data_IF_536411335366
#
_entry.id   IF_536411335366
#
_cell.length_a   1.000
_cell.length_b   1.000
_cell.length_c   1.000
_cell.angle_alpha   90.00
_cell.angle_beta   90.00
_cell.angle_gamma   90.00
#
_symmetry.space_group_name_H-M   'P 1'
#
loop_
_entity.id
_entity.type
_entity.pdbx_description
1 polymer ?
#
# COMPACT_ATOMS: atom_id res chain seq x y z
N UNK A 1 31.40 99.53 6.48
CA UNK A 1 30.82 98.83 5.93
C UNK A 1 30.68 97.27 6.36
N UNK A 2 29.24 96.59 6.63
CA UNK A 2 28.85 95.80 6.71
C UNK A 2 29.31 94.75 7.60
N UNK A 3 29.35 94.36 8.75
CA UNK A 3 28.82 93.22 9.31
C UNK A 3 28.48 91.86 8.86
N UNK A 4 28.66 90.41 8.63
CA UNK A 4 28.24 89.87 7.78
C UNK A 4 28.25 88.54 9.28
N UNK A 5 27.00 88.36 9.57
CA UNK A 5 26.68 87.09 10.66
C UNK A 5 26.62 85.89 9.64
N UNK A 6 27.29 85.41 10.26
CA UNK A 6 27.57 83.75 9.72
C UNK A 6 26.80 83.18 10.85
N UNK A 7 25.53 82.59 9.80
CA UNK A 7 24.48 81.76 10.95
C UNK A 7 24.71 80.20 10.67
N UNK A 8 25.48 79.79 11.85
CA UNK A 8 25.69 78.90 11.82
C UNK A 8 24.30 77.77 11.99
N UNK A 9 23.80 76.66 10.60
CA UNK A 9 22.91 76.05 10.96
C UNK A 9 23.13 74.74 11.57
N UNK A 10 23.29 74.32 13.12
CA UNK A 10 23.39 72.99 13.40
C UNK A 10 22.65 72.02 12.87
N UNK A 11 22.52 71.27 11.84
CA UNK A 11 22.28 70.34 11.17
C UNK A 11 22.26 68.90 12.23
N UNK A 12 20.96 68.74 12.99
CA UNK A 12 21.07 67.58 13.70
C UNK A 12 20.60 65.94 13.04
N UNK A 13 21.37 65.46 12.99
CA UNK A 13 20.83 64.25 12.73
C UNK A 13 20.25 63.27 13.19
N UNK A 14 19.31 62.71 13.19
CA UNK A 14 18.45 62.47 13.99
C UNK A 14 18.75 60.61 13.41
N UNK A 15 19.21 59.71 13.84
CA UNK A 15 19.56 58.40 13.61
C UNK A 15 18.22 57.52 13.43
N UNK A 16 17.33 57.47 12.17
CA UNK A 16 16.04 56.62 12.45
C UNK A 16 17.12 55.14 12.71
N UNK A 17 17.12 54.53 13.75
CA UNK A 17 16.65 53.08 14.35
C UNK A 17 15.95 52.84 13.56
N UNK A 18 15.35 52.13 12.68
CA UNK A 18 14.93 50.98 11.61
C UNK A 18 15.31 49.74 12.25
N UNK A 19 14.30 49.82 13.70
CA UNK A 19 14.39 48.33 14.17
C UNK A 19 13.88 47.54 13.51
N UNK A 20 14.51 46.27 12.40
CA UNK A 20 14.69 45.55 11.62
C UNK A 20 13.42 44.23 12.42
N UNK A 21 12.32 44.43 12.38
CA UNK A 21 11.59 43.31 13.46
C UNK A 21 12.17 41.89 12.86
N UNK A 22 12.72 41.27 13.43
CA UNK A 22 13.07 40.10 12.95
C UNK A 22 11.57 39.02 11.88
N UNK A 23 11.73 38.56 11.02
CA UNK A 23 10.91 37.94 10.37
C UNK A 23 10.33 36.88 10.94
N UNK A 24 9.29 36.87 11.37
CA UNK A 24 8.47 35.31 11.97
C UNK A 24 8.88 33.77 11.30
N UNK A 25 10.02 33.17 11.74
CA UNK A 25 10.53 31.45 11.90
C UNK A 25 9.77 30.76 12.55
N UNK A 26 8.44 29.89 11.89
CA UNK A 26 8.38 28.90 12.51
C UNK A 26 8.62 27.64 12.04
N UNK A 27 8.61 26.43 13.24
CA UNK A 27 8.89 25.08 12.94
C UNK A 27 7.87 24.47 13.64
N UNK A 28 7.24 23.06 12.93
CA UNK A 28 6.70 22.29 13.47
C UNK A 28 7.18 21.13 13.68
N UNK A 29 7.44 21.14 14.90
CA UNK A 29 8.32 18.96 16.21
C UNK A 29 7.29 18.55 15.60
N UNK A 30 8.06 16.98 16.13
CA UNK A 30 7.17 16.05 15.84
C UNK A 30 8.28 15.00 15.16
N UNK A 31 8.60 13.74 16.15
CA UNK A 31 9.00 12.56 15.37
C UNK A 31 8.78 11.93 14.32
N UNK A 32 9.70 11.39 13.26
CA UNK A 32 9.59 11.18 12.08
C UNK A 32 8.74 9.71 11.82
N UNK A 33 8.32 9.20 13.12
CA UNK A 33 7.87 8.06 13.00
C UNK A 33 7.36 7.82 14.52
N UNK A 34 5.83 7.24 14.61
CA UNK A 34 5.80 7.06 15.73
C UNK A 34 4.75 5.61 15.53
N UNK A 35 5.45 4.85 16.94
CA UNK A 35 4.55 3.18 16.95
C UNK A 35 2.49 3.60 17.05
N UNK A 36 2.16 3.08 16.33
CA UNK A 36 0.62 3.15 16.51
C UNK A 36 0.02 3.54 18.40
N UNK A 37 0.65 2.50 19.19
CA UNK A 37 0.45 2.47 20.56
C UNK A 37 0.83 3.86 21.53
N UNK A 38 1.42 4.13 20.86
CA UNK A 38 2.49 5.66 21.36
C UNK A 38 1.44 6.95 20.86
N UNK A 39 1.33 7.91 22.12
CA UNK A 39 1.23 9.05 21.55
C UNK A 39 1.79 10.19 20.51
N UNK A 40 1.55 10.87 19.56
CA UNK A 40 2.27 11.53 19.15
C UNK A 40 1.91 13.14 19.35
N UNK A 41 3.41 13.46 19.82
CA UNK A 41 3.42 15.16 20.34
C UNK A 41 3.90 15.65 18.84
N UNK A 42 3.38 16.94 19.21
CA UNK A 42 3.41 17.98 18.17
C UNK A 42 3.68 19.32 18.68
N UNK A 43 4.55 19.79 18.02
CA UNK A 43 5.14 21.44 19.26
C UNK A 43 5.33 22.31 17.86
N UNK A 44 4.89 23.17 18.14
CA UNK A 44 5.26 25.27 17.38
C UNK A 44 6.44 26.03 18.13
N UNK A 45 7.42 26.30 17.61
CA UNK A 45 8.43 26.80 18.12
C UNK A 45 8.59 28.13 16.75
N UNK A 46 9.10 29.42 17.37
CA UNK A 46 9.33 30.13 16.90
C UNK A 46 11.09 30.29 16.84
N UNK A 47 11.80 30.91 15.58
CA UNK A 47 13.25 31.07 16.01
C UNK A 47 13.56 31.69 16.76
N UNK A 48 12.91 33.11 16.53
CA UNK A 48 13.17 34.41 17.08
C UNK A 48 12.37 34.64 18.23
N UNK A 49 11.86 33.71 19.32
CA UNK A 49 11.52 33.78 20.15
C UNK A 49 10.19 35.18 20.16
N UNK A 50 9.66 35.24 19.13
CA UNK A 50 8.75 36.17 18.83
C UNK A 50 7.08 34.91 19.55
N UNK A 51 6.33 35.95 19.64
CA UNK A 51 5.05 35.15 20.61
C UNK A 51 4.20 34.72 19.53
N UNK A 52 3.48 33.61 19.77
CA UNK A 52 2.66 32.70 19.12
C UNK A 52 1.59 33.01 20.18
N UNK A 53 -0.03 33.30 19.52
CA UNK A 53 -1.09 33.74 20.10
C UNK A 53 -1.95 32.20 20.56
N UNK A 54 -1.80 31.42 19.25
CA UNK A 54 -2.37 30.01 19.59
C UNK A 54 -2.15 28.79 18.49
N UNK A 55 -2.34 27.55 18.54
CA UNK A 55 -2.18 26.82 17.37
C UNK A 55 -3.37 25.87 17.27
N UNK A 56 -3.71 25.76 16.15
CA UNK A 56 -4.45 24.68 15.68
C UNK A 56 -3.68 23.17 15.38
N UNK A 57 -3.94 22.58 15.88
CA UNK A 57 -2.99 21.30 15.13
C UNK A 57 -3.79 20.47 14.28
N UNK A 58 -3.75 19.54 13.29
CA UNK A 58 -4.42 18.72 12.54
C UNK A 58 -3.53 17.31 11.70
N UNK A 59 -4.85 16.47 11.91
CA UNK A 59 -4.04 15.30 11.11
C UNK A 59 -4.56 14.86 9.84
N UNK A 60 -4.02 14.99 8.52
CA UNK A 60 -4.67 14.89 7.17
C UNK A 60 -6.01 15.53 7.06
N UNK A 61 -5.72 16.86 7.77
CA UNK A 61 -6.38 17.80 7.71
C UNK A 61 -8.01 18.02 8.34
N UNK A 62 -7.82 16.76 9.37
CA UNK A 62 -8.70 16.60 10.33
C UNK A 62 -7.86 17.54 11.46
N UNK A 63 -9.05 18.79 11.80
CA UNK A 63 -9.03 19.73 13.18
C UNK A 63 -8.80 19.42 14.27
N UNK A 64 -7.60 19.46 15.31
CA UNK A 64 -8.24 19.05 16.43
C UNK A 64 -8.02 20.58 17.25
N UNK A 65 -8.51 20.58 18.42
CA UNK A 65 -9.08 21.98 18.96
C UNK A 65 -8.20 22.86 19.02
N UNK A 66 -8.20 23.73 19.24
CA UNK A 66 -7.45 25.14 19.41
C UNK A 66 -7.14 25.37 20.39
N UNK A 67 -5.47 25.42 20.63
CA UNK A 67 -4.80 25.43 22.00
C UNK A 67 -3.95 26.73 22.32
N UNK A 68 -3.50 27.40 23.20
CA UNK A 68 -2.76 28.34 23.52
C UNK A 68 -1.13 27.52 24.12
N UNK A 69 -1.34 26.35 24.57
CA UNK A 69 -0.49 25.22 25.07
C UNK A 69 -0.02 24.58 23.19
N UNK A 70 1.25 25.58 23.08
CA UNK A 70 1.92 25.29 22.02
C UNK A 70 2.15 23.82 21.50
N UNK A 71 1.76 23.01 21.90
CA UNK A 71 2.16 21.63 21.86
C UNK A 71 0.96 20.86 22.62
N UNK A 72 0.75 19.74 21.95
CA UNK A 72 -0.59 18.57 21.94
C UNK A 72 0.49 17.40 21.88
N UNK A 73 -0.01 16.23 22.62
CA UNK A 73 -0.28 14.76 22.94
C UNK A 73 -1.27 14.40 22.25
N UNK A 74 -1.26 13.51 21.30
CA UNK A 74 -2.67 12.90 20.93
C UNK A 74 -2.81 11.26 21.01
N UNK A 75 -3.74 10.51 21.23
CA UNK A 75 -3.59 9.13 20.66
C UNK A 75 -4.02 8.66 19.23
N UNK A 76 -2.73 8.38 18.86
CA UNK A 76 -3.49 7.80 17.21
C UNK A 76 -3.33 6.15 17.12
N UNK A 77 -3.81 5.25 18.35
CA UNK A 77 -4.27 4.32 18.04
C UNK A 77 -5.20 4.02 17.18
N UNK A 78 -6.41 4.86 16.76
CA UNK A 78 -7.47 4.45 15.50
C UNK A 78 -7.02 4.54 14.41
N UNK A 79 -5.57 5.46 14.18
CA UNK A 79 -5.60 5.43 12.44
C UNK A 79 -5.15 4.34 12.18
N UNK A 80 -5.25 3.98 10.58
CA UNK A 80 -4.37 3.44 9.64
C UNK A 80 -2.85 3.58 9.83
N UNK A 81 -1.73 2.80 9.68
CA UNK A 81 -0.48 2.67 9.67
C UNK A 81 -0.33 3.43 8.01
N UNK A 82 1.08 4.12 7.86
CA UNK A 82 1.55 4.71 7.23
C UNK A 82 1.64 5.88 7.40
N UNK A 83 2.14 6.85 5.90
CA UNK A 83 2.30 8.27 6.00
C UNK A 83 1.32 8.74 6.50
N UNK A 84 1.20 9.88 6.93
CA UNK A 84 0.52 10.74 7.22
C UNK A 84 1.06 12.60 7.18
N UNK A 85 0.06 13.38 7.49
CA UNK A 85 0.25 14.68 7.54
C UNK A 85 0.17 15.30 8.55
N UNK A 86 1.01 15.67 9.33
CA UNK A 86 0.74 16.89 10.15
C UNK A 86 0.59 17.81 9.68
N UNK A 87 0.00 18.95 10.60
CA UNK A 87 0.19 20.51 10.09
C UNK A 87 -0.21 21.18 11.07
N UNK A 88 0.10 22.34 11.77
CA UNK A 88 0.14 23.54 12.69
C UNK A 88 -0.96 24.69 11.57
N UNK A 89 -1.61 25.28 11.98
CA UNK A 89 -2.00 26.56 11.60
C UNK A 89 -1.94 27.47 12.97
N UNK A 90 -0.64 28.31 13.06
CA UNK A 90 -0.37 29.31 13.97
C UNK A 90 -0.93 30.47 13.95
N UNK A 91 -1.32 31.08 14.96
CA UNK A 91 -1.76 32.40 15.34
C UNK A 91 -1.06 32.99 15.75
N UNK A 92 -0.85 34.78 14.95
CA UNK A 92 0.12 35.38 15.99
C UNK A 92 0.17 36.85 14.91
N UNK A 93 -0.04 38.00 15.89
CA UNK A 93 -0.35 39.13 15.53
C UNK A 93 -1.18 39.28 14.15
N UNK A 94 -2.32 39.41 14.58
CA UNK A 94 -3.77 38.77 13.85
C UNK A 94 -3.47 38.55 12.80
N UNK A 95 -2.11 37.80 12.20
CA UNK A 95 -1.66 36.81 11.05
C UNK A 95 -2.27 35.28 11.18
N UNK A 96 -2.07 34.69 10.31
CA UNK A 96 -1.82 33.45 10.41
C UNK A 96 -1.01 32.61 9.40
N UNK A 97 -0.40 31.74 9.76
CA UNK A 97 0.30 30.76 8.64
C UNK A 97 0.13 29.01 9.09
N UNK A 98 0.35 28.76 8.05
CA UNK A 98 0.20 26.97 7.97
C UNK A 98 1.39 26.55 7.47
N UNK A 99 1.90 25.48 8.64
CA UNK A 99 3.22 24.45 8.49
C UNK A 99 2.63 23.22 8.20
N UNK A 100 3.37 22.24 7.79
CA UNK A 100 3.25 20.79 7.35
C UNK A 100 4.53 19.95 7.13
N UNK A 101 4.24 18.31 8.01
CA UNK A 101 5.41 17.78 8.04
C UNK A 101 4.87 16.19 8.17
N UNK A 102 5.78 15.70 7.34
CA UNK A 102 5.12 14.05 7.26
C UNK A 102 5.18 13.40 8.56
N UNK A 103 4.73 12.16 8.62
CA UNK A 103 4.48 11.27 10.33
C UNK A 103 4.29 10.34 9.65
N UNK A 104 5.05 9.15 10.11
CA UNK A 104 4.97 7.97 9.81
C UNK A 104 4.14 6.79 10.74
N UNK A 105 3.43 6.13 10.91
CA UNK A 105 2.73 5.24 12.14
C UNK A 105 3.32 4.16 11.68
N UNK A 106 3.61 3.36 12.60
CA UNK A 106 4.00 2.00 12.33
C UNK A 106 3.45 0.93 13.32
N UNK A 107 2.99 -0.28 13.27
CA UNK A 107 2.74 -0.97 14.05
C UNK A 107 3.45 -1.33 15.62
N UNK A 108 2.47 -1.08 16.17
CA UNK A 108 2.79 -1.20 17.39
C UNK A 108 3.85 -2.42 18.06
N UNK A 109 3.75 -3.81 17.20
CA UNK A 109 4.63 -4.70 17.43
C UNK A 109 4.82 -5.36 16.06
N UNK A 110 6.28 -6.23 16.38
CA UNK A 110 6.90 -6.62 15.33
C UNK A 110 5.59 -7.88 14.72
N UNK A 111 5.81 -8.26 13.07
CA UNK A 111 5.26 -9.44 12.72
C UNK A 111 5.16 -10.96 12.88
N UNK A 112 4.74 -11.57 14.00
CA UNK A 112 4.70 -12.61 14.10
C UNK A 112 5.54 -13.88 13.02
N UNK A 113 6.29 -14.83 13.24
CA UNK A 113 6.73 -15.61 12.02
C UNK A 113 6.18 -16.78 11.57
N UNK A 114 6.18 -17.23 10.83
CA UNK A 114 5.34 -18.71 10.04
C UNK A 114 6.18 -19.06 9.18
N UNK A 115 6.53 -20.39 9.52
CA UNK A 115 6.78 -21.76 8.44
C UNK A 115 5.41 -22.38 7.88
N UNK A 116 5.82 -23.27 6.97
CA UNK A 116 4.38 -24.44 6.54
C UNK A 116 5.02 -25.62 6.72
N UNK A 117 4.11 -26.01 6.62
CA UNK A 117 3.40 -28.07 6.32
C UNK A 117 2.95 -28.10 4.99
N UNK A 118 3.77 -28.67 4.22
CA UNK A 118 3.50 -29.14 2.83
C UNK A 118 2.28 -30.28 3.20
N UNK A 119 0.55 -30.42 2.41
CA UNK A 119 -0.12 -31.01 3.34
C UNK A 119 -0.59 -31.89 1.48
N UNK A 120 -0.57 -31.07 0.57
CA UNK A 120 -0.78 -31.88 -1.40
C UNK A 120 0.51 -30.81 -1.86
N UNK A 121 0.59 -32.28 -2.76
CA UNK A 121 1.58 -31.07 -4.11
C UNK A 121 0.34 -31.46 -5.76
N UNK A 122 0.18 -30.67 -6.34
CA UNK A 122 -0.58 -30.59 -7.57
C UNK A 122 0.33 -30.60 -8.36
N UNK A 123 -0.41 -31.05 -9.66
CA UNK A 123 0.63 -30.63 -11.07
C UNK A 123 0.40 -29.21 -11.13
N UNK A 124 1.12 -28.29 -12.01
CA UNK A 124 0.93 -26.95 -12.36
C UNK A 124 1.28 -26.32 -14.09
N UNK A 125 1.16 -26.08 -14.63
CA UNK A 125 1.85 -25.87 -16.23
C UNK A 125 2.72 -25.33 -15.75
N UNK A 126 3.90 -25.62 -16.12
CA UNK A 126 5.69 -24.56 -16.11
C UNK A 126 5.65 -23.85 -17.48
N UNK A 127 4.46 -23.36 -18.44
CA UNK A 127 4.85 -22.56 -19.17
C UNK A 127 3.66 -21.58 -18.78
N UNK A 128 2.96 -21.65 -17.71
CA UNK A 128 2.45 -20.31 -16.84
C UNK A 128 2.93 -19.50 -16.58
N UNK A 129 3.00 -18.17 -16.60
CA UNK A 129 3.70 -17.26 -15.99
C UNK A 129 2.66 -16.69 -14.83
N UNK A 130 2.23 -17.34 -13.84
CA UNK A 130 1.03 -17.11 -12.64
C UNK A 130 1.00 -15.72 -12.11
N UNK A 131 0.13 -14.89 -12.85
CA UNK A 131 -0.26 -13.14 -12.14
C UNK A 131 -1.34 -13.33 -11.33
N UNK A 132 -2.24 -13.70 -11.68
CA UNK A 132 -3.01 -13.93 -10.30
C UNK A 132 -3.79 -15.84 -10.55
N UNK A 133 -4.37 -15.92 -9.06
CA UNK A 133 -4.69 -17.44 -8.99
C UNK A 133 -6.04 -16.95 -7.62
N UNK A 134 -7.29 -17.52 -8.16
CA UNK A 134 -8.39 -18.10 -7.19
C UNK A 134 -8.62 -19.27 -7.21
N UNK A 135 -9.14 -19.39 -6.09
CA UNK A 135 -9.77 -20.93 -5.69
C UNK A 135 -11.40 -20.88 -5.85
N UNK A 136 -12.07 -21.42 -6.77
CA UNK A 136 -13.44 -21.59 -7.28
C UNK A 136 -14.08 -22.42 -7.44
N UNK A 137 -15.41 -23.04 -6.79
CA UNK A 137 -16.14 -24.11 -7.05
C UNK A 137 -15.35 -25.48 -7.15
N UNK A 138 -14.25 -25.54 -6.96
CA UNK A 138 -13.04 -27.06 -7.33
C UNK A 138 -12.57 -27.14 -8.37
N UNK A 139 -12.14 -25.58 -8.84
CA UNK A 139 -11.28 -25.12 -9.61
C UNK A 139 -10.46 -24.05 -9.47
N UNK A 140 -8.69 -23.74 -9.95
CA UNK A 140 -8.22 -22.74 -10.06
C UNK A 140 -8.69 -21.86 -11.16
N UNK A 141 -8.91 -20.79 -10.96
CA UNK A 141 -9.01 -19.39 -11.74
C UNK A 141 -7.17 -18.85 -11.88
N UNK A 142 -6.54 -18.47 -12.48
CA UNK A 142 -5.29 -18.19 -13.28
C UNK A 142 -5.45 -17.37 -14.60
N UNK A 143 -4.95 -16.35 -13.90
CA UNK A 143 -4.18 -15.04 -14.95
C UNK A 143 -2.58 -15.38 -14.93
N UNK A 144 -2.25 -15.33 -16.42
CA UNK A 144 -0.65 -15.43 -16.80
C UNK A 144 -0.39 -14.03 -17.66
N UNK A 145 0.55 -13.75 -17.23
CA UNK A 145 0.76 -12.57 -17.52
C UNK A 145 1.83 -12.86 -18.95
N UNK A 146 2.10 -11.64 -19.71
CA UNK A 146 3.46 -11.54 -20.19
C UNK A 146 2.32 -10.82 -21.97
N UNK A 147 3.44 -10.06 -22.85
CA UNK A 147 2.83 -9.43 -23.70
C UNK A 147 3.02 -10.61 -25.12
N UNK A 148 1.83 -10.53 -25.53
CA UNK A 148 1.48 -12.00 -26.12
C UNK A 148 1.37 -12.83 -26.11
N UNK A 149 1.16 -13.48 -24.68
CA UNK A 149 0.92 -14.58 -23.99
C UNK A 149 -0.29 -14.96 -23.14
N UNK A 150 -0.39 -13.35 -22.42
CA UNK A 150 -1.21 -13.05 -21.37
C UNK A 150 -2.43 -14.28 -21.75
N UNK A 151 -3.48 -14.94 -20.89
CA UNK A 151 -4.49 -15.71 -20.60
C UNK A 151 -5.02 -15.36 -19.41
N UNK A 152 -6.44 -15.94 -19.39
CA UNK A 152 -7.42 -16.15 -18.85
C UNK A 152 -7.74 -17.92 -18.97
N UNK A 153 -7.63 -18.35 -17.33
CA UNK A 153 -7.82 -19.81 -17.77
C UNK A 153 -8.89 -20.78 -16.44
N UNK A 154 -9.02 -21.28 -16.94
CA UNK A 154 -10.08 -22.32 -15.75
C UNK A 154 -9.26 -23.56 -15.62
N UNK A 155 -8.79 -23.95 -14.45
CA UNK A 155 -7.93 -25.22 -14.69
C UNK A 155 -8.15 -26.39 -13.44
N UNK A 156 -8.10 -27.32 -13.27
CA UNK A 156 -8.98 -28.55 -12.65
C UNK A 156 -7.75 -28.96 -11.46
N UNK A 157 -7.95 -28.34 -10.63
CA UNK A 157 -6.93 -28.64 -9.27
C UNK A 157 -5.89 -29.86 -9.19
N UNK A 158 -7.10 -30.92 -9.40
CA UNK A 158 -6.03 -32.44 -9.06
C UNK A 158 -5.04 -32.80 -10.15
N UNK A 159 -5.36 -32.14 -11.38
CA UNK A 159 -4.63 -32.62 -13.05
C UNK A 159 -3.70 -31.75 -13.26
N UNK A 160 -4.18 -30.27 -12.40
CA UNK A 160 -3.13 -29.05 -13.34
C UNK A 160 -3.80 -28.65 -14.71
N UNK A 161 -4.89 -29.45 -15.61
CA UNK A 161 -5.22 -29.32 -17.01
C UNK A 161 -6.33 -28.23 -17.24
N UNK A 162 -5.45 -27.19 -17.91
CA UNK A 162 -6.50 -26.38 -18.47
C UNK A 162 -8.16 -26.63 -19.10
N UNK A 163 -9.50 -26.22 -18.31
CA UNK A 163 -10.25 -26.79 -19.02
C UNK A 163 -10.83 -25.63 -19.56
N UNK A 164 -11.08 -24.45 -19.50
CA UNK A 164 -11.00 -23.53 -20.31
C UNK A 164 -10.06 -22.00 -20.48
N UNK A 165 -10.09 -21.30 -21.60
CA UNK A 165 -8.74 -20.84 -21.97
C UNK A 165 -10.06 -19.55 -22.59
N UNK A 166 -9.35 -18.24 -22.51
CA UNK A 166 -9.14 -17.12 -23.58
C UNK A 166 -7.87 -16.63 -23.43
N UNK A 167 -7.00 -16.07 -24.54
CA UNK A 167 -6.00 -15.46 -24.76
C UNK A 167 -6.56 -14.25 -25.35
N UNK A 168 -5.53 -13.34 -24.36
CA UNK A 168 -5.57 -12.01 -24.23
C UNK A 168 -4.66 -11.17 -25.10
N UNK A 169 -5.53 -10.02 -26.31
CA UNK A 169 -4.61 -9.50 -26.92
C UNK A 169 -3.34 -9.25 -26.55
N UNK A 170 -2.37 -9.39 -27.61
CA UNK A 170 -0.89 -9.03 -27.32
C UNK A 170 -0.32 -8.05 -27.08
N UNK A 171 -1.24 -7.07 -27.33
CA UNK A 171 -0.64 -5.64 -26.72
C UNK A 171 -0.98 -5.52 -24.94
N UNK A 172 -1.64 -6.72 -24.21
CA UNK A 172 -1.96 -6.44 -22.65
C UNK A 172 -0.87 -7.40 -22.64
N UNK A 173 -0.54 -6.82 -20.67
CA UNK A 173 0.07 -7.78 -19.98
C UNK A 173 -0.45 -8.06 -18.78
N UNK A 174 -1.31 -9.14 -18.70
CA UNK A 174 -1.57 -9.13 -17.79
C UNK A 174 -1.98 -9.76 -16.41
N UNK A 175 -2.79 -9.22 -14.92
CA UNK A 175 -1.76 -9.25 -13.74
C UNK A 175 -2.74 -9.58 -12.88
N UNK A 176 -3.13 -9.35 -11.61
CA UNK A 176 -4.14 -10.10 -10.55
C UNK A 176 -5.16 -9.99 -11.20
N UNK A 177 -6.09 -11.18 -10.67
CA UNK A 177 -7.12 -11.85 -11.01
C UNK A 177 -7.99 -12.41 -9.96
N UNK A 178 -9.78 -12.10 -9.59
CA UNK A 178 -10.50 -12.29 -8.51
C UNK A 178 -11.64 -12.79 -9.34
N UNK A 179 -12.64 -13.85 -8.46
CA UNK A 179 -13.79 -13.85 -8.85
C UNK A 179 -14.76 -12.99 -7.85
N UNK A 180 -15.57 -11.96 -8.11
CA UNK A 180 -16.70 -11.49 -7.51
C UNK A 180 -18.02 -10.86 -8.02
N UNK A 181 -19.18 -11.23 -6.80
CA UNK A 181 -19.99 -10.55 -7.76
C UNK A 181 -20.87 -11.65 -8.99
N UNK A 182 -20.01 -12.99 -8.91
CA UNK A 182 -20.00 -13.62 -10.28
C UNK A 182 -19.54 -13.45 -11.74
N UNK A 183 -18.29 -12.69 -11.14
CA UNK A 183 -18.15 -11.77 -12.41
C UNK A 183 -16.38 -12.13 -12.53
N UNK A 184 -15.62 -12.19 -13.35
CA UNK A 184 -13.95 -12.26 -13.21
C UNK A 184 -13.54 -11.09 -13.68
N UNK A 185 -12.75 -10.81 -12.90
CA UNK A 185 -11.77 -9.26 -12.97
C UNK A 185 -10.41 -9.32 -12.80
N UNK A 186 -9.87 -8.50 -14.03
CA UNK A 186 -8.40 -8.74 -14.41
C UNK A 186 -7.79 -7.93 -14.79
N UNK A 187 -6.76 -7.44 -13.94
CA UNK A 187 -5.91 -6.55 -14.23
C UNK A 187 -4.88 -6.83 -15.41
N UNK A 188 -4.30 -5.42 -15.64
CA UNK A 188 -3.11 -5.11 -16.89
C UNK A 188 -2.05 -4.59 -15.53
N UNK A 189 -0.82 -4.94 -16.46
CA UNK A 189 0.27 -4.11 -15.90
C UNK A 189 0.69 -2.87 -15.93
N UNK A 190 0.65 -2.28 -17.37
CA UNK A 190 0.89 -1.14 -17.32
C UNK A 190 0.21 0.09 -18.48
N UNK A 191 -1.08 -0.47 -18.26
CA UNK A 191 -2.19 -0.05 -19.37
C UNK A 191 -3.41 0.75 -18.68
N UNK A 192 -3.47 0.84 -17.00
CA UNK A 192 -4.19 1.77 -16.42
C UNK A 192 -5.88 1.16 -16.52
N UNK A 193 -6.50 -0.44 -16.58
CA UNK A 193 -7.23 -0.78 -16.94
C UNK A 193 -7.32 -1.94 -16.13
N UNK A 194 -8.88 -2.78 -16.10
CA UNK A 194 -8.67 -4.31 -16.24
C UNK A 194 -9.80 -4.52 -16.68
N UNK A 195 -9.98 -5.57 -17.08
CA UNK A 195 -11.81 -6.79 -17.68
C UNK A 195 -12.27 -7.20 -16.79
N UNK A 196 -13.61 -7.28 -17.34
CA UNK A 196 -14.91 -7.72 -16.51
C UNK A 196 -15.04 -8.83 -17.69
N UNK A 197 -14.98 -10.25 -17.13
CA UNK A 197 -15.40 -10.96 -18.06
C UNK A 197 -16.65 -12.24 -17.40
N UNK A 198 -17.74 -12.33 -18.00
CA UNK A 198 -17.99 -13.43 -17.44
C UNK A 198 -18.09 -14.71 -16.74
N UNK A 199 -18.26 -14.84 -15.71
CA UNK A 199 -17.54 -15.95 -14.97
C UNK A 199 -18.07 -17.82 -16.00
N UNK A 200 -18.53 -17.89 -16.18
CA UNK A 200 -19.08 -19.15 -16.80
C UNK A 200 -18.41 -18.97 -18.74
N UNK A 201 -18.68 -18.34 -19.40
CA UNK A 201 -18.45 -18.52 -20.88
C UNK A 201 -16.78 -17.86 -20.62
N UNK A 202 -16.49 -16.99 -20.10
CA UNK A 202 -15.25 -16.35 -20.35
C UNK A 202 -15.41 -14.95 -21.18
N UNK A 203 -16.75 -14.77 -21.91
CA UNK A 203 -16.75 -13.57 -22.48
C UNK A 203 -16.48 -12.13 -21.57
N UNK A 204 -15.58 -11.43 -22.36
CA UNK A 204 -15.75 -9.73 -22.12
C UNK A 204 -16.82 -9.25 -21.83
N UNK A 205 -17.08 -8.46 -20.81
CA UNK A 205 -18.19 -7.61 -20.83
C UNK A 205 -17.70 -6.09 -20.56
N UNK A 206 -16.85 -5.87 -20.02
CA UNK A 206 -16.31 -4.93 -19.75
C UNK A 206 -15.17 -4.20 -19.70
N UNK A 207 -14.63 -3.18 -19.35
CA UNK A 207 -13.29 -2.64 -19.03
C UNK A 207 -13.92 -1.50 -17.82
N UNK A 208 -12.52 -1.44 -16.57
CA UNK A 208 -12.75 -0.31 -15.84
C UNK A 208 -10.79 0.14 -15.83
N UNK A 209 -11.07 1.65 -15.13
CA UNK A 209 -9.84 2.16 -15.44
C UNK A 209 -9.29 2.48 -13.72
N UNK A 210 -8.32 2.35 -13.41
CA UNK A 210 -7.24 2.59 -11.99
C UNK A 210 -6.39 3.71 -12.77
N UNK A 211 -7.01 4.85 -11.43
CA UNK A 211 -6.20 6.58 -11.82
C UNK A 211 -5.62 6.94 -11.05
N UNK A 212 -5.27 6.26 -9.75
CA UNK A 212 -4.84 6.92 -9.09
C UNK A 212 -3.48 5.85 -8.33
N UNK A 213 -3.53 4.70 -8.71
CA UNK A 213 -2.53 4.02 -8.12
C UNK A 213 -1.25 4.22 -9.98
N UNK A 214 0.12 3.70 -9.60
CA UNK A 214 0.47 3.85 -10.70
C UNK A 214 0.34 2.64 -11.26
N UNK A 215 0.16 1.07 -11.24
CA UNK A 215 0.24 0.24 -12.11
C UNK A 215 -1.34 -0.94 -11.48
N UNK A 216 -1.36 -2.11 -12.28
CA UNK A 216 -1.88 -3.19 -11.54
C UNK A 216 -1.12 -4.45 -11.38
N UNK A 217 -1.24 -5.00 -10.10
CA UNK A 217 -0.30 -6.14 -9.42
C UNK A 217 -1.36 -7.35 -9.64
N UNK A 218 -1.02 -7.90 -7.87
CA UNK A 218 -1.96 -8.42 -7.65
C UNK A 218 -3.58 -7.95 -7.18
N UNK A 219 -5.21 -8.61 -7.56
CA UNK A 219 -5.76 -8.40 -7.08
C UNK A 219 -6.63 -9.27 -6.14
N UNK A 220 -7.76 -9.17 -5.49
CA UNK A 220 -8.53 -10.26 -4.41
C UNK A 220 -9.42 -9.46 -4.51
N UNK A 221 -10.26 -10.05 -3.33
CA UNK A 221 -11.89 -9.17 -2.77
C UNK A 221 -12.23 -9.64 -1.18
N UNK A 222 -12.94 -8.82 -0.48
CA UNK A 222 -13.46 -8.75 0.75
C UNK A 222 -15.02 -9.40 0.94
N UNK A 223 -15.10 -9.42 0.03
CA UNK A 223 -17.06 -10.18 -0.32
C UNK A 223 -17.74 -8.63 -0.90
N UNK A 224 -17.31 -7.41 -0.15
CA UNK A 224 -17.95 -6.05 -0.57
C UNK A 224 -16.42 -4.63 -1.39
N UNK A 225 -15.29 -5.15 -1.74
CA UNK A 225 -14.64 -4.59 -2.41
C UNK A 225 -13.56 -5.53 -2.99
N UNK A 226 -13.52 -4.99 -4.41
CA UNK A 226 -12.12 -5.14 -5.09
C UNK A 226 -10.92 -4.72 -3.75
N UNK A 227 -9.92 -5.53 -4.27
CA UNK A 227 -8.87 -4.83 -3.36
C UNK A 227 -7.61 -5.31 -4.30
N UNK A 228 -6.67 -4.14 -4.71
CA UNK A 228 -5.39 -4.47 -5.11
C UNK A 228 -4.31 -3.54 -5.00
N UNK A 229 -3.18 -4.23 -5.36
CA UNK A 229 -1.73 -3.98 -5.45
C UNK A 229 -1.51 -3.09 -6.85
N UNK A 230 0.10 -2.00 -6.34
CA UNK A 230 0.74 -2.11 -7.67
C UNK A 230 2.12 -1.86 -7.17
N UNK A 231 2.72 -2.72 -6.69
CA UNK A 231 3.83 -2.91 -6.60
C UNK A 231 4.71 -1.96 -5.30
N UNK A 232 3.57 -1.12 -4.85
CA UNK A 232 3.95 -0.19 -3.58
C UNK A 232 3.77 -0.78 -1.91
N UNK A 233 4.05 0.05 -1.21
CA UNK A 233 3.19 -0.41 0.35
C UNK A 233 1.67 -0.30 0.19
N UNK A 234 0.78 0.39 -0.63
CA UNK A 234 -0.41 0.63 -0.80
C UNK A 234 -0.78 -0.30 -1.44
N UNK A 235 -2.36 -0.74 -0.85
CA UNK A 235 -3.17 -1.66 -0.81
C UNK A 235 -4.58 -0.79 -1.21
N UNK A 236 -5.16 -1.12 -2.56
CA UNK A 236 -6.36 -0.13 -2.62
C UNK A 236 -7.24 -0.61 -2.38
N UNK A 237 -8.60 -0.22 -2.32
CA UNK A 237 -9.85 -0.45 -2.25
C UNK A 237 -10.54 0.20 -3.05
N UNK A 238 -11.33 -1.03 -4.05
CA UNK A 238 -12.17 -0.25 -5.33
C UNK A 238 -13.68 -0.42 -5.14
N UNK A 239 -14.41 0.71 -5.28
CA UNK A 239 -15.94 0.22 -5.34
C UNK A 239 -16.67 -0.74 -6.05
N UNK A 240 -17.66 -1.76 -5.58
CA UNK A 240 -17.84 -2.64 -6.32
C UNK A 240 -18.52 -2.34 -7.27
N UNK A 241 -19.26 -1.05 -7.27
CA UNK A 241 -20.24 -0.67 -8.61
C UNK A 241 -19.28 0.02 -9.74
N UNK A 242 -18.89 0.58 -9.52
CA UNK A 242 -18.04 1.91 -10.05
C UNK A 242 -16.54 1.30 -10.26
N UNK A 243 -15.95 0.76 -9.81
CA UNK A 243 -14.52 -0.18 -9.61
C UNK A 243 -13.91 0.92 -9.47
N UNK A 244 -14.02 2.25 -8.81
CA UNK A 244 -13.07 3.23 -8.90
C UNK A 244 -12.18 3.49 -7.88
N UNK A 245 -11.08 3.66 -7.16
CA UNK A 245 -9.90 3.52 -6.29
C UNK A 245 -10.87 4.65 -5.44
N UNK A 246 -11.43 4.16 -4.22
CA UNK A 246 -11.77 4.89 -3.39
C UNK A 246 -11.01 5.45 -2.27
N UNK A 247 -10.28 5.01 -1.67
CA UNK A 247 -9.10 4.71 -0.73
C UNK A 247 -8.24 3.37 -0.71
N UNK A 248 -7.32 3.97 -0.01
CA UNK A 248 -5.79 2.78 0.29
C UNK A 248 -5.70 2.68 2.17
N UNK A 249 -5.45 1.55 2.58
CA UNK A 249 -3.86 0.99 3.60
C UNK A 249 -2.65 1.28 3.13
N UNK A 250 -1.96 1.23 3.80
CA UNK A 250 -0.63 1.09 3.68
C UNK A 250 0.25 0.05 4.44
N UNK A 251 0.96 -0.91 4.24
CA UNK A 251 1.36 -2.26 4.79
C UNK A 251 2.77 -1.91 5.32
N UNK A 252 2.73 -1.72 6.73
CA UNK A 252 3.79 -1.49 7.51
C UNK A 252 4.11 -2.81 8.45
N UNK A 253 5.17 -2.89 9.00
CA UNK A 253 5.56 -3.52 10.25
C UNK A 253 6.11 -2.45 11.46
N UNK A 254 6.16 -2.68 12.33
CA UNK A 254 7.00 -1.81 13.61
C UNK A 254 8.05 -1.19 13.34
N UNK A 255 8.44 -1.47 12.09
CA UNK A 255 10.16 -1.06 12.07
C UNK A 255 9.63 0.28 10.52
N UNK A 256 9.31 -0.71 9.15
CA UNK A 256 9.32 -0.43 7.90
C UNK A 256 8.14 -0.89 7.11
N UNK A 257 7.70 0.08 5.85
CA UNK A 257 6.96 -0.59 5.03
C UNK A 257 7.04 -1.81 4.48
N UNK A 258 6.44 -2.44 4.00
CA UNK A 258 6.32 -3.32 2.79
C UNK A 258 6.79 -2.84 1.41
N UNK A 259 7.52 -3.23 0.50
CA UNK A 259 7.97 -2.96 -0.64
C UNK A 259 7.53 -4.04 -1.40
N UNK A 260 7.17 -3.94 -3.02
CA UNK A 260 7.18 -5.10 -4.21
C UNK A 260 5.68 -5.89 -3.55
N UNK A 261 4.59 -4.93 -3.30
CA UNK A 261 3.89 -5.98 -2.63
C UNK A 261 2.97 -6.67 -4.20
N UNK A 262 2.50 -7.87 -4.24
CA UNK A 262 2.05 -8.25 -5.70
C UNK A 262 0.46 -9.35 -5.18
N UNK A 263 0.92 -10.67 -6.02
CA UNK A 263 -0.36 -11.14 -5.96
C UNK A 263 -1.30 -10.95 -4.46
N UNK A 264 -2.64 -11.48 -3.89
CA UNK A 264 -2.94 -11.22 -3.30
C UNK A 264 -4.50 -12.36 -3.02
N UNK A 265 -4.26 -12.41 -1.49
CA UNK A 265 -5.65 -13.19 -1.35
C UNK A 265 -6.60 -12.95 -0.37
N UNK A 266 -7.80 -12.21 -0.26
CA UNK A 266 -8.33 -11.99 1.02
C UNK A 266 -8.99 -13.27 2.27
N UNK A 267 -8.25 -13.53 3.24
CA UNK A 267 -8.18 -14.58 4.34
C UNK A 267 -8.78 -14.11 5.49
N UNK A 268 -9.79 -13.81 5.66
CA UNK A 268 -10.58 -13.80 7.28
C UNK A 268 -10.26 -12.16 8.04
N UNK A 269 -10.54 -11.23 7.25
CA UNK A 269 -9.87 -10.02 7.89
C UNK A 269 -8.34 -9.30 7.36
N UNK A 270 -7.60 -10.74 6.73
CA UNK A 270 -6.58 -10.24 6.84
C UNK A 270 -5.98 -10.88 4.95
N UNK A 271 -5.49 -9.62 4.20
CA UNK A 271 -4.74 -9.57 2.91
C UNK A 271 -3.83 -10.70 3.00
N UNK A 272 -3.41 -11.86 2.04
CA UNK A 272 -2.26 -12.27 1.99
C UNK A 272 -1.59 -11.53 0.56
N UNK A 273 -0.18 -11.42 1.10
CA UNK A 273 0.36 -10.63 -0.29
C UNK A 273 1.67 -11.77 -0.78
N UNK A 274 1.90 -12.03 -1.80
CA UNK A 274 3.20 -12.34 -2.38
C UNK A 274 4.58 -10.95 -1.90
N UNK A 275 5.66 -11.19 -1.91
CA UNK A 275 6.41 -9.99 -2.24
C UNK A 275 7.27 -11.22 -3.37
N UNK A 276 7.21 -9.94 -4.32
CA UNK A 276 8.14 -9.78 -5.40
C UNK A 276 9.23 -9.65 -5.29
N UNK A 277 10.06 -11.08 -5.59
CA UNK A 277 11.45 -11.09 -5.29
C UNK A 277 11.61 -11.89 -4.14
N UNK A 278 11.14 -12.50 -3.22
CA UNK A 278 10.94 -12.97 -1.82
C UNK A 278 10.31 -14.17 -1.83
N UNK A 279 10.34 -15.31 -1.21
CA UNK A 279 9.95 -16.40 -1.17
C UNK A 279 9.18 -16.41 -0.03
N UNK A 280 8.06 -15.60 0.52
CA UNK A 280 7.23 -14.58 1.80
C UNK A 280 5.67 -14.13 0.94
N UNK A 281 5.08 -14.79 1.83
CA UNK A 281 4.01 -14.09 2.18
C UNK A 281 3.66 -13.53 3.29
N UNK A 282 3.34 -11.85 3.54
CA UNK A 282 2.88 -11.13 4.41
C UNK A 282 1.47 -11.22 4.81
N UNK A 283 0.57 -11.23 5.86
CA UNK A 283 -0.51 -11.39 6.15
C UNK A 283 -1.19 -10.01 7.17
N UNK A 284 -1.38 -9.08 6.25
CA UNK A 284 -1.71 -8.04 6.48
C UNK A 284 -3.01 -7.65 6.91
N UNK A 285 -3.20 -6.41 8.13
CA UNK A 285 -4.63 -6.07 8.52
C UNK A 285 -5.29 -5.39 7.38
N UNK A 286 -6.29 -5.96 7.28
CA UNK A 286 -7.40 -5.02 5.84
C UNK A 286 -7.44 -3.71 6.18
N UNK A 287 -7.98 -3.55 7.34
CA UNK A 287 -8.10 -1.95 8.65
C UNK A 287 -7.51 -1.16 8.70
N UNK A 288 -6.12 -1.70 9.01
CA UNK A 288 -4.83 -0.82 9.92
C UNK A 288 -3.78 -0.91 8.66
N UNK A 289 -3.94 -1.92 8.40
CA UNK A 289 -2.40 -1.55 7.29
C UNK A 289 -1.23 -2.81 8.07
N UNK A 290 -1.14 -3.22 9.32
CA UNK A 290 -0.29 -4.10 9.98
C UNK A 290 -0.26 -4.99 9.26
N UNK A 291 1.23 -5.44 9.51
CA UNK A 291 1.52 -6.86 9.09
C UNK A 291 1.55 -7.20 10.19
N UNK A 292 0.45 -8.58 10.21
CA UNK A 292 0.71 -9.07 11.15
C UNK A 292 1.32 -10.17 11.78
N UNK A 293 2.31 -11.11 10.19
CA UNK A 293 2.58 -12.11 10.10
C UNK A 293 3.42 -12.22 9.19
N UNK A 294 4.65 -12.90 8.84
CA UNK A 294 5.25 -13.22 7.92
C UNK A 294 5.58 -14.85 7.74
N UNK A 295 5.04 -15.43 6.39
CA UNK A 295 5.71 -16.53 6.22
C UNK A 295 6.76 -17.05 5.39
N UNK A 296 7.56 -17.98 6.06
CA UNK A 296 8.77 -18.38 4.98
C UNK A 296 8.57 -19.05 4.11
N UNK A 297 8.62 -19.17 2.64
CA UNK A 297 8.34 -20.08 1.94
C UNK A 297 9.60 -20.70 1.00
N UNK A 298 10.87 -20.08 1.85
CA UNK A 298 11.69 -20.50 0.99
C UNK A 298 11.88 -21.73 0.06
N UNK A 299 12.07 -22.57 1.19
CA UNK A 299 11.40 -24.69 0.76
C UNK A 299 11.21 -24.58 -0.29
N UNK A 300 9.95 -24.03 -0.95
CA UNK A 300 9.29 -24.59 -1.73
C UNK A 300 10.17 -24.34 -3.25
N UNK A 301 10.49 -22.99 -3.44
CA UNK A 301 11.56 -22.97 -4.73
C UNK A 301 12.41 -23.99 -4.68
N UNK A 302 13.10 -24.32 -3.57
CA UNK A 302 13.86 -25.37 -3.52
C UNK A 302 13.54 -26.99 -4.19
N UNK A 303 12.19 -27.09 -3.56
CA UNK A 303 11.71 -28.36 -4.22
C UNK A 303 11.78 -28.23 -6.03
N UNK A 304 10.92 -27.04 -5.97
CA UNK A 304 10.41 -26.54 -7.59
C UNK A 304 12.20 -27.04 -8.43
N UNK A 305 13.21 -26.41 -7.93
CA UNK A 305 13.99 -26.63 -8.29
C UNK A 305 15.32 -27.72 -8.56
N UNK A 306 14.64 -28.74 -7.72
CA UNK A 306 15.17 -30.72 -8.13
C UNK A 306 14.50 -31.08 -9.41
N UNK A 307 13.47 -30.64 -10.17
CA UNK A 307 12.93 -30.79 -11.60
C UNK A 307 12.84 -30.05 -12.41
N UNK A 308 13.57 -28.53 -11.66
CA UNK A 308 13.40 -27.50 -13.22
C UNK A 308 14.35 -26.81 -12.71
N UNK A 309 14.96 -26.06 -14.03
CA UNK A 309 15.52 -25.18 -13.99
C UNK A 309 14.94 -23.58 -13.90
N UNK A 310 15.44 -23.01 -13.05
CA UNK A 310 14.59 -21.56 -12.83
C UNK A 310 15.28 -20.18 -13.00
N UNK A 311 14.77 -19.66 -13.70
CA UNK A 311 15.40 -18.30 -13.46
C UNK A 311 14.79 -17.61 -12.35
N UNK A 312 16.45 -17.28 -11.76
CA UNK A 312 16.20 -16.53 -10.22
C UNK A 312 15.42 -14.77 -10.28
N UNK A 313 15.57 -14.33 -11.56
CA UNK A 313 15.32 -13.55 -11.62
C UNK A 313 13.72 -13.09 -11.88
N UNK A 314 12.75 -14.07 -12.37
CA UNK A 314 11.44 -14.20 -13.20
C UNK A 314 10.95 -15.78 -12.78
N UNK A 315 11.66 -17.16 -12.40
CA UNK A 315 10.49 -17.62 -12.07
C UNK A 315 10.09 -17.26 -10.52
N UNK A 316 9.56 -16.70 -9.72
CA UNK A 316 9.72 -16.72 -8.35
C UNK A 316 8.17 -16.85 -7.79
N UNK A 317 8.15 -17.09 -6.80
CA UNK A 317 6.81 -17.39 -6.07
C UNK A 317 5.80 -16.57 -6.26
N UNK A 318 4.58 -16.80 -6.81
CA UNK A 318 3.54 -15.89 -7.07
C UNK A 318 2.38 -16.60 -7.34
N UNK A 319 1.27 -16.15 -6.92
CA UNK A 319 -0.16 -16.66 -6.80
C UNK A 319 -0.61 -17.52 -5.33
N UNK A 320 -1.71 -17.35 -4.97
CA UNK A 320 -2.03 -17.29 -3.39
C UNK A 320 -3.61 -17.39 -3.40
N UNK A 321 -4.38 -18.92 -3.55
CA UNK A 321 -5.43 -19.14 -3.90
C UNK A 321 -5.75 -20.02 -1.87
N UNK A 322 -7.49 -19.47 -1.74
CA UNK A 322 -7.98 -20.32 -0.82
C UNK A 322 -9.53 -20.69 -0.85
N UNK A 323 -8.79 -21.94 -1.03
CA UNK A 323 -10.87 -22.51 -0.35
C UNK A 323 -11.38 -22.64 0.83
N UNK A 324 -11.99 -21.20 1.12
CA UNK A 324 -13.06 -21.28 2.51
C UNK A 324 -13.60 -22.29 3.04
N UNK A 325 -14.38 -22.83 1.89
CA UNK A 325 -15.34 -23.98 2.49
C UNK A 325 -14.65 -24.97 3.02
N UNK A 326 -13.12 -25.63 2.98
CA UNK A 326 -12.52 -26.31 3.63
C UNK A 326 -11.01 -26.19 4.03
N UNK A 327 -10.90 -24.58 4.16
CA UNK A 327 -9.81 -24.25 5.12
C UNK A 327 -8.79 -24.67 4.10
N UNK A 328 -7.93 -24.50 2.93
CA UNK A 328 -7.01 -25.11 2.19
C UNK A 328 -6.54 -23.72 1.51
N UNK A 329 -4.87 -23.67 1.87
CA UNK A 329 -4.30 -22.98 1.14
C UNK A 329 -3.18 -23.26 0.34
N UNK A 330 -3.76 -22.66 -0.88
CA UNK A 330 -3.07 -22.93 -2.14
C UNK A 330 -1.54 -21.91 -2.39
N UNK A 331 -0.92 -22.54 -2.78
CA UNK A 331 0.68 -20.69 -3.37
C UNK A 331 1.12 -21.82 -4.75
N UNK A 332 1.68 -21.29 -5.23
CA UNK A 332 2.66 -21.43 -6.57
C UNK A 332 3.77 -20.29 -6.91
N UNK A 333 4.27 -20.52 -7.98
CA UNK A 333 4.87 -19.61 -8.83
C UNK A 333 4.89 -19.71 -10.01
N UNK A 334 5.68 -18.38 -10.25
CA UNK A 334 5.31 -18.28 -12.13
C UNK A 334 6.64 -19.11 -12.71
N UNK A 335 6.13 -20.31 -13.68
CA UNK A 335 6.89 -21.19 -14.34
C UNK A 335 6.82 -22.44 -13.53
N UNK A 336 6.25 -22.28 -12.00
CA UNK A 336 6.69 -23.56 -11.49
C UNK A 336 5.51 -24.56 -11.79
N UNK A 337 6.37 -26.08 -11.75
CA UNK A 337 5.25 -27.24 -12.53
C UNK A 337 4.52 -27.86 -11.46
N UNK A 338 4.63 -27.33 -10.02
CA UNK A 338 3.88 -27.18 -9.01
C UNK A 338 3.35 -26.69 -8.26
N UNK A 339 1.74 -26.88 -7.79
CA UNK A 339 0.89 -25.96 -7.11
C UNK A 339 0.87 -26.64 -5.59
N UNK A 340 1.40 -25.54 -4.71
CA UNK A 340 1.24 -26.52 -3.07
C UNK A 340 0.13 -26.39 -2.16
N UNK A 341 -0.48 -27.04 -1.72
CA UNK A 341 -1.72 -26.85 -0.44
C UNK A 341 -0.54 -27.29 0.80
N UNK A 342 -0.55 -25.75 1.20
CA UNK A 342 0.38 -25.64 2.88
C UNK A 342 -0.74 -25.05 3.72
N UNK A 343 -0.04 -25.58 4.80
CA UNK A 343 -0.75 -25.17 6.01
C UNK A 343 0.25 -23.92 6.72
N UNK A 344 -0.04 -22.86 7.29
CA UNK A 344 0.99 -22.13 7.75
C UNK A 344 0.90 -22.60 9.28
N UNK A 345 2.47 -22.53 9.94
CA UNK A 345 2.47 -22.90 11.00
C UNK A 345 3.40 -22.03 11.89
N UNK A 346 2.81 -21.35 13.19
CA UNK A 346 3.94 -20.45 13.73
C UNK A 346 4.89 -20.91 14.50
N UNK A 347 6.09 -19.97 14.20
CA UNK A 347 7.16 -20.41 14.96
C UNK A 347 7.14 -19.98 16.32
#
# INVERSE_FOLDING_TARGET
MKSIKLLILVLVLIPLFTACKSEYSFNLNSPAKVQINQKLTMSVTEKNEQDITSVQFSIDGKKLPLTESLSLDISIQDYILGKHTISALIFYTDKTKKISKTVYFLADKAPDIYTYKIINTYPHDPKAYTQGLEYHNGFLYESTGRYGTSSLRKVALKTGKVVQQIDIDSEYFTEGLTIFKNKIYQLTWKKGLGFIYNLESFEKEGTFKYTKSIEGWGLTNNGEKLIKTDGTERIWFLNEATQLEENHIEAYTNKRKAQRLNELEYINGLIYANVWQQNSIVMINAKTGKIEGIANLKGLKNIIAKTQNLDPSDDVLNGIAYDKKNNRLFVTGKHWGKLFEIELIKK
#
